data_IF_643444471266
#
_entry.id   IF_643444471266
#
_cell.length_a   1.000
_cell.length_b   1.000
_cell.length_c   1.000
_cell.angle_alpha   90.00
_cell.angle_beta   90.00
_cell.angle_gamma   90.00
#
_symmetry.space_group_name_H-M   'P 1'
#
loop_
_entity.id
_entity.type
_entity.pdbx_description
1 polymer ?
#
# COMPACT_ATOMS: atom_id res chain seq x y z
N UNK A 1 -0.52 -21.73 -6.97
CA UNK A 1 0.29 -22.63 -7.93
C UNK A 1 0.86 -21.58 -8.84
N UNK A 2 0.72 -20.86 -9.44
CA UNK A 2 1.46 -20.16 -10.93
C UNK A 2 3.06 -19.40 -10.57
N UNK A 3 2.64 -18.80 -9.42
CA UNK A 3 3.63 -17.79 -8.91
C UNK A 3 4.80 -18.92 -7.96
N UNK A 4 4.33 -19.91 -7.28
CA UNK A 4 5.55 -20.70 -7.02
C UNK A 4 6.11 -22.02 -7.32
N UNK A 5 5.20 -22.49 -9.12
CA UNK A 5 5.58 -23.18 -9.95
C UNK A 5 6.89 -22.45 -10.29
N UNK A 6 6.82 -20.89 -10.90
CA UNK A 6 7.46 -19.92 -11.43
C UNK A 6 8.75 -19.80 -11.04
N UNK A 7 8.93 -19.98 -9.11
CA UNK A 7 9.67 -19.10 -8.51
C UNK A 7 9.46 -17.82 -8.34
N UNK A 8 8.59 -17.13 -8.55
CA UNK A 8 8.40 -15.80 -8.18
C UNK A 8 8.67 -15.41 -6.91
N UNK A 9 9.39 -14.58 -6.14
CA UNK A 9 9.40 -14.01 -5.00
C UNK A 9 8.54 -13.13 -4.14
N UNK A 10 7.44 -12.42 -5.75
CA UNK A 10 6.69 -11.25 -5.27
C UNK A 10 5.22 -11.74 -6.52
N UNK A 11 4.17 -11.45 -5.45
CA UNK A 11 3.12 -11.42 -5.85
C UNK A 11 1.96 -10.55 -5.62
N UNK A 12 0.87 -10.01 -6.74
CA UNK A 12 -0.06 -9.16 -5.92
C UNK A 12 -1.41 -9.65 -6.08
N UNK A 13 -2.07 -9.82 -4.47
CA UNK A 13 -3.62 -10.11 -4.89
C UNK A 13 -5.05 -9.77 -5.42
N UNK A 14 -4.29 -8.58 -6.43
CA UNK A 14 -5.46 -8.13 -7.22
C UNK A 14 -5.93 -6.68 -6.28
N UNK A 15 -7.32 -6.05 -6.51
CA UNK A 15 -7.75 -5.18 -5.93
C UNK A 15 -9.18 -5.50 -4.73
N UNK A 16 -8.55 -5.78 -3.36
CA UNK A 16 -9.63 -6.44 -2.57
C UNK A 16 -9.37 -5.46 -1.12
N UNK A 17 -8.85 -4.70 -0.76
CA UNK A 17 -8.67 -4.15 0.17
C UNK A 17 -8.35 -4.77 1.46
N UNK A 18 -9.01 -4.74 2.15
CA UNK A 18 -8.41 -5.38 3.74
C UNK A 18 -8.58 -7.29 4.09
N UNK A 19 -9.83 -7.31 3.41
CA UNK A 19 -10.03 -8.41 3.18
C UNK A 19 -8.24 -9.69 2.67
N UNK A 20 -7.16 -8.74 2.06
CA UNK A 20 -6.22 -9.39 1.62
C UNK A 20 -5.41 -9.67 2.85
N UNK A 21 -5.53 -9.18 4.23
CA UNK A 21 -4.79 -8.62 5.70
C UNK A 21 -5.16 -10.62 5.58
N UNK A 22 -5.99 -10.94 6.26
CA UNK A 22 -6.61 -12.37 6.78
C UNK A 22 -6.09 -13.33 5.38
N UNK A 23 -6.11 -13.10 4.57
CA UNK A 23 -5.34 -14.29 3.25
C UNK A 23 -3.68 -14.03 3.55
N UNK A 24 -3.19 -13.53 4.29
CA UNK A 24 -1.75 -13.14 4.58
C UNK A 24 -0.71 -12.09 3.59
N UNK A 25 -1.91 -11.45 3.32
CA UNK A 25 -1.23 -10.33 2.12
C UNK A 25 -0.98 -9.03 3.21
N UNK A 26 0.05 -8.67 3.84
CA UNK A 26 0.32 -7.78 4.40
C UNK A 26 0.05 -6.47 3.46
N UNK A 27 -0.08 -5.10 4.61
CA UNK A 27 -0.27 -4.08 3.86
C UNK A 27 1.20 -3.45 3.49
N UNK A 28 1.94 -3.14 2.23
CA UNK A 28 3.04 -2.63 1.93
C UNK A 28 2.66 -1.33 1.09
N UNK A 29 3.18 -0.13 1.51
CA UNK A 29 3.66 1.44 1.25
C UNK A 29 3.73 1.29 -0.67
N UNK A 30 2.75 1.82 -1.13
CA UNK A 30 3.28 1.93 -2.65
C UNK A 30 3.51 3.22 -3.05
N UNK A 31 4.71 3.22 -3.40
CA UNK A 31 5.30 4.38 -4.10
C UNK A 31 5.01 4.32 -5.34
N UNK A 32 4.79 5.78 -6.34
CA UNK A 32 4.30 6.21 -7.48
C UNK A 32 5.32 7.64 -7.53
N UNK A 33 5.33 8.25 -8.73
CA UNK A 33 6.50 9.20 -9.37
C UNK A 33 4.92 9.93 -10.73
N UNK A 34 4.59 11.15 -10.26
CA UNK A 34 3.71 11.60 -11.34
C UNK A 34 4.74 13.35 -11.38
N UNK A 35 4.50 13.26 -12.64
CA UNK A 35 4.95 14.29 -13.65
C UNK A 35 3.50 15.52 -13.97
N UNK A 36 3.73 16.51 -13.35
CA UNK A 36 2.09 17.18 -13.03
C UNK A 36 2.37 18.28 -14.13
N UNK A 37 2.27 18.56 -15.48
CA UNK A 37 2.44 19.72 -16.07
C UNK A 37 1.62 21.58 -15.90
N UNK A 38 0.72 20.99 -15.24
CA UNK A 38 0.01 22.42 -14.94
C UNK A 38 0.72 23.00 -13.52
N UNK A 39 1.20 23.58 -12.96
CA UNK A 39 1.99 23.96 -12.14
C UNK A 39 1.07 24.31 -10.62
N UNK A 40 -0.41 24.86 -11.16
CA UNK A 40 -1.04 25.10 -9.95
C UNK A 40 -1.83 23.62 -9.64
N UNK A 41 -1.65 22.72 -10.17
CA UNK A 41 -2.50 21.48 -10.05
C UNK A 41 -1.53 20.55 -9.66
N UNK A 42 -0.34 20.39 -9.73
CA UNK A 42 1.06 20.31 -8.80
C UNK A 42 1.25 20.40 -7.65
N UNK A 43 0.77 21.74 -6.90
CA UNK A 43 0.64 22.23 -6.19
C UNK A 43 -0.41 22.14 -4.91
N UNK A 44 -1.80 21.76 -5.61
CA UNK A 44 -2.70 21.22 -5.09
C UNK A 44 -2.77 19.63 -4.48
N UNK A 45 -2.22 18.93 -5.41
CA UNK A 45 -1.92 17.64 -4.96
C UNK A 45 -0.49 17.57 -4.29
N UNK A 46 0.60 18.35 -4.14
CA UNK A 46 1.81 18.53 -2.89
C UNK A 46 0.72 19.08 -1.39
N UNK A 47 -0.40 19.86 -1.50
CA UNK A 47 -0.80 20.36 0.00
C UNK A 47 -1.37 19.14 0.32
N UNK A 48 -2.48 18.41 -0.68
CA UNK A 48 -2.95 17.57 -0.40
C UNK A 48 -1.89 16.03 0.26
N UNK A 49 -0.93 15.71 -0.55
CA UNK A 49 -0.29 14.87 0.02
C UNK A 49 0.11 15.23 1.75
N UNK A 50 0.75 16.54 1.97
CA UNK A 50 1.36 16.76 3.54
C UNK A 50 -0.09 16.50 4.28
N UNK A 51 -0.93 16.34 4.26
CA UNK A 51 -1.99 15.48 5.27
C UNK A 51 -2.41 14.34 4.96
N UNK A 52 -2.28 13.70 3.62
CA UNK A 52 -2.60 12.33 3.46
C UNK A 52 -1.80 11.38 3.97
N UNK A 53 -0.35 11.65 3.33
CA UNK A 53 0.43 10.94 4.27
C UNK A 53 0.81 10.67 5.44
N UNK A 54 -0.03 11.57 6.53
CA UNK A 54 0.05 11.15 7.85
C UNK A 54 -1.45 9.93 8.11
N UNK A 55 -2.31 10.19 7.37
CA UNK A 55 -3.31 9.52 7.60
C UNK A 55 -3.12 7.90 6.98
N UNK A 56 -2.46 8.02 5.27
CA UNK A 56 -1.89 6.38 4.74
C UNK A 56 -1.12 5.32 6.14
N UNK A 57 0.02 6.50 7.01
CA UNK A 57 0.40 5.86 7.88
C UNK A 57 0.10 5.24 9.23
N UNK A 58 -0.65 6.33 9.75
CA UNK A 58 -1.70 5.70 10.31
C UNK A 58 -2.40 4.49 10.07
N UNK A 59 -3.33 4.35 8.97
CA UNK A 59 -4.07 3.11 8.57
C UNK A 59 -2.68 1.97 8.45
N UNK A 60 -1.89 1.57 7.66
CA UNK A 60 -0.68 0.94 7.47
C UNK A 60 -0.56 0.47 8.78
N UNK A 61 -0.41 1.34 9.82
CA UNK A 61 0.36 0.41 11.05
C UNK A 61 -1.19 -0.35 11.78
N UNK A 62 -2.47 0.39 11.77
CA UNK A 62 -3.58 -0.30 12.45
C UNK A 62 -3.66 -1.43 11.54
N UNK A 63 -3.56 -1.39 10.35
CA UNK A 63 -3.55 -3.13 9.61
C UNK A 63 -2.63 -4.27 9.88
N UNK A 64 -1.45 -3.47 10.75
CA UNK A 64 -0.27 -4.50 10.66
C UNK A 64 -0.30 -4.67 12.31
N UNK A 65 -1.20 -3.87 12.64
CA UNK A 65 -1.65 -4.42 14.25
C UNK A 65 -2.38 -5.78 14.26
N UNK A 66 -3.65 -5.79 13.16
CA UNK A 66 -4.47 -6.99 12.48
C UNK A 66 -3.53 -8.19 12.35
N UNK A 67 -2.54 -8.21 11.98
CA UNK A 67 -1.55 -9.15 11.15
C UNK A 67 -1.83 -10.55 11.84
N UNK A 68 -2.49 -11.22 11.10
CA UNK A 68 -2.45 -12.51 11.52
C UNK A 68 -1.40 -13.80 11.42
N UNK A 69 0.02 -13.32 11.54
CA UNK A 69 1.16 -13.54 11.89
C UNK A 69 1.21 -13.50 13.36
N UNK A 70 2.18 -14.52 13.82
CA UNK A 70 2.50 -14.53 15.09
C UNK A 70 3.80 -13.93 15.28
N UNK A 71 3.92 -12.66 16.26
CA UNK A 71 5.30 -12.22 16.38
C UNK A 71 6.06 -12.98 16.62
N UNK A 72 7.42 -12.62 16.04
CA UNK A 72 8.58 -13.78 15.98
C UNK A 72 9.81 -13.72 17.87
#
# INVERSE_FOLDING_TARGET
>A
EYAISRKLETFEGGAQGEHKLFRGLLPVQALSAHWLAHPKFARAVEHFLEREGAGITHYVNELVEHSPFKEA
#
